data_IF_994104576432
#
_entry.id   IF_994104576432
#
_cell.length_a   1.000
_cell.length_b   1.000
_cell.length_c   1.000
_cell.angle_alpha   90.00
_cell.angle_beta   90.00
_cell.angle_gamma   90.00
#
_symmetry.space_group_name_H-M   'P 1'
#
loop_
_entity.id
_entity.type
_entity.pdbx_description
1 polymer ?
#
# COMPACT_ATOMS: atom_id res chain seq x y z
N UNK A 1 -8.01 -22.22 -55.12
CA UNK A 1 -9.54 -21.63 -53.64
C UNK A 1 -8.59 -22.08 -52.70
N UNK A 2 -7.67 -21.41 -52.02
CA UNK A 2 -6.72 -21.78 -51.05
C UNK A 2 -6.80 -20.83 -49.57
N UNK A 3 -7.62 -21.70 -48.95
CA UNK A 3 -7.84 -20.99 -47.42
C UNK A 3 -6.64 -21.13 -46.56
N UNK A 4 -6.35 -19.83 -46.09
CA UNK A 4 -5.46 -19.52 -44.96
C UNK A 4 -5.75 -20.51 -44.07
N UNK A 5 -4.94 -20.82 -43.56
CA UNK A 5 -4.72 -21.19 -42.07
C UNK A 5 -4.53 -20.35 -41.02
N UNK A 6 -5.58 -20.03 -40.36
CA UNK A 6 -6.20 -19.34 -39.88
C UNK A 6 -5.59 -20.00 -38.27
N UNK A 7 -4.44 -19.47 -37.90
CA UNK A 7 -4.06 -19.72 -36.27
C UNK A 7 -5.09 -18.98 -35.77
N UNK A 8 -6.39 -19.46 -35.38
CA UNK A 8 -6.62 -18.68 -33.83
C UNK A 8 -6.45 -19.08 -32.31
N UNK A 9 -5.43 -17.81 -32.29
CA UNK A 9 -4.45 -17.87 -30.89
C UNK A 9 -5.48 -17.82 -29.95
N UNK A 10 -6.28 -18.64 -29.29
CA UNK A 10 -6.71 -18.48 -28.18
C UNK A 10 -6.24 -18.03 -26.86
N UNK A 11 -6.45 -16.30 -27.00
CA UNK A 11 -5.75 -15.49 -25.64
C UNK A 11 -6.33 -16.36 -24.29
N UNK A 12 -5.86 -17.60 -24.40
CA UNK A 12 -5.25 -17.83 -22.69
C UNK A 12 -3.93 -17.34 -22.35
N UNK A 13 -3.95 -16.31 -22.03
CA UNK A 13 -2.41 -15.71 -21.53
C UNK A 13 -2.68 -16.63 -19.99
N UNK A 14 -1.44 -17.54 -19.79
CA UNK A 14 -1.08 -18.62 -18.96
C UNK A 14 -0.90 -17.69 -17.72
N UNK A 15 -2.26 -18.06 -17.00
CA UNK A 15 -1.90 -17.08 -15.39
C UNK A 15 -0.94 -18.51 -14.81
N UNK A 16 0.53 -17.42 -14.54
CA UNK A 16 1.61 -18.46 -14.06
C UNK A 16 0.96 -18.11 -12.59
N UNK A 17 0.50 -19.47 -12.06
CA UNK A 17 -0.22 -20.00 -10.49
C UNK A 17 1.69 -19.17 -9.89
N UNK A 18 1.63 -18.34 -8.98
CA UNK A 18 2.71 -17.60 -8.03
C UNK A 18 3.05 -18.23 -7.21
N UNK A 19 4.01 -19.72 -7.06
CA UNK A 19 3.86 -20.63 -5.86
C UNK A 19 3.96 -19.61 -4.38
N UNK A 20 3.36 -20.25 -3.59
CA UNK A 20 3.29 -20.05 -2.18
C UNK A 20 4.78 -19.42 -1.76
N UNK A 21 4.62 -18.10 -1.10
CA UNK A 21 5.99 -17.83 -1.03
C UNK A 21 5.96 -17.98 0.25
N UNK A 22 6.15 -19.25 1.04
CA UNK A 22 7.02 -19.08 2.54
C UNK A 22 8.22 -18.57 2.34
N UNK A 23 8.13 -18.04 3.29
CA UNK A 23 9.71 -17.16 4.07
C UNK A 23 10.37 -18.28 4.56
N UNK A 24 11.34 -18.27 3.75
CA UNK A 24 12.28 -19.34 4.56
C UNK A 24 12.99 -19.15 6.17
N UNK A 25 13.17 -19.90 7.24
CA UNK A 25 13.23 -20.06 8.12
C UNK A 25 14.62 -19.09 9.02
N UNK A 26 15.60 -19.15 8.33
CA UNK A 26 16.68 -18.11 8.16
C UNK A 26 16.79 -16.87 7.11
N UNK A 27 15.28 -16.38 6.88
CA UNK A 27 15.26 -15.11 5.74
C UNK A 27 15.73 -14.24 6.60
N UNK A 28 16.27 -13.01 6.52
CA UNK A 28 16.89 -11.73 6.87
C UNK A 28 15.29 -11.25 7.45
N UNK A 29 14.78 -10.69 8.49
CA UNK A 29 13.88 -9.58 8.49
C UNK A 29 14.46 -8.29 8.01
N UNK A 30 13.49 -8.45 6.48
CA UNK A 30 13.73 -7.08 5.65
C UNK A 30 13.11 -6.21 6.01
N UNK A 31 12.55 -5.74 7.21
CA UNK A 31 11.79 -4.40 8.05
C UNK A 31 12.85 -4.27 8.78
N UNK A 32 13.39 -5.40 9.74
CA UNK A 32 14.27 -5.09 11.12
C UNK A 32 15.47 -4.48 10.65
N UNK A 33 16.08 -3.27 9.43
CA UNK A 33 17.13 -2.78 9.52
C UNK A 33 16.07 -1.21 8.43
N UNK A 34 14.77 -1.29 8.46
CA UNK A 34 14.05 0.11 7.99
C UNK A 34 14.06 0.89 9.42
N UNK A 35 14.63 2.10 9.46
CA UNK A 35 14.98 3.27 10.05
C UNK A 35 13.44 3.59 10.21
N UNK A 36 13.12 3.92 11.10
CA UNK A 36 12.18 4.72 11.70
C UNK A 36 11.45 5.83 11.13
N UNK A 37 10.66 6.01 10.37
CA UNK A 37 10.26 7.38 9.63
C UNK A 37 10.55 8.99 10.48
N UNK A 38 11.31 9.82 10.30
CA UNK A 38 11.54 11.04 10.85
C UNK A 38 10.01 11.83 11.03
N UNK A 39 9.61 12.47 11.88
CA UNK A 39 8.39 13.46 11.84
C UNK A 39 7.91 14.22 10.83
N UNK A 40 7.38 14.51 10.22
CA UNK A 40 6.55 15.34 8.79
C UNK A 40 6.65 16.78 9.60
N UNK A 41 6.49 17.02 11.06
CA UNK A 41 6.53 18.12 11.28
C UNK A 41 5.03 18.95 11.51
N UNK A 42 4.59 17.75 11.02
CA UNK A 42 3.06 18.69 10.76
C UNK A 42 2.32 17.44 11.40
N UNK A 43 1.42 18.39 12.69
CA UNK A 43 1.12 17.57 13.65
C UNK A 43 -0.26 16.38 13.47
N UNK A 44 -1.01 16.84 12.48
CA UNK A 44 -2.27 16.17 11.85
C UNK A 44 -1.63 15.10 10.83
N UNK A 45 -0.75 15.14 10.40
CA UNK A 45 0.43 14.18 9.47
C UNK A 45 0.49 12.58 10.31
N UNK A 46 1.40 13.62 11.34
CA UNK A 46 2.64 12.47 12.76
C UNK A 46 1.28 11.79 13.14
N UNK A 47 0.45 12.66 13.67
CA UNK A 47 -0.81 11.73 14.33
C UNK A 47 -1.67 10.61 14.07
N UNK A 48 -1.95 11.02 12.55
CA UNK A 48 -2.36 9.57 11.44
C UNK A 48 -0.99 9.01 11.24
N UNK A 49 0.20 9.06 11.06
CA UNK A 49 1.36 8.13 11.06
C UNK A 49 1.68 7.22 12.23
N UNK A 50 1.25 7.84 13.27
CA UNK A 50 1.21 7.32 14.85
C UNK A 50 -0.06 6.35 15.12
N UNK A 51 -1.13 6.36 14.67
CA UNK A 51 -2.23 5.74 14.92
C UNK A 51 -1.90 4.40 13.63
N UNK A 52 -0.95 4.30 12.27
CA UNK A 52 -0.74 3.72 11.51
C UNK A 52 0.06 2.48 11.83
N UNK A 53 1.18 3.04 13.32
CA UNK A 53 1.66 2.43 14.00
C UNK A 53 1.26 0.99 14.55
N UNK A 54 0.32 1.06 15.09
CA UNK A 54 -0.68 0.11 15.72
C UNK A 54 -1.19 -0.90 14.85
N UNK A 55 -1.45 -0.84 13.56
CA UNK A 55 -2.27 -1.77 12.98
C UNK A 55 -1.22 -3.48 13.01
N UNK A 56 -0.04 -3.35 12.90
CA UNK A 56 0.26 -5.14 13.29
C UNK A 56 -0.71 -5.38 14.61
N UNK A 57 -0.36 -4.89 15.56
CA UNK A 57 -1.53 -5.35 16.44
C UNK A 57 -3.09 -5.25 16.46
N UNK A 58 -3.42 -4.99 15.57
CA UNK A 58 -4.84 -5.59 15.38
C UNK A 58 -5.11 -6.61 14.55
N UNK A 59 -6.15 -6.80 14.58
CA UNK A 59 -6.51 -7.98 13.56
C UNK A 59 -6.94 -7.83 12.42
N UNK A 60 -6.72 -8.35 11.10
CA UNK A 60 -6.47 -7.83 9.89
C UNK A 60 -7.92 -7.47 9.72
N UNK A 61 -9.10 -8.23 10.08
CA UNK A 61 -10.40 -7.44 10.04
C UNK A 61 -10.96 -6.20 10.49
N UNK A 62 -10.27 -5.43 11.39
CA UNK A 62 -9.99 -4.13 11.56
C UNK A 62 -9.08 -3.42 10.87
N UNK A 63 -8.15 -3.76 10.08
CA UNK A 63 -7.47 -2.85 9.38
C UNK A 63 -7.78 -1.82 8.45
N UNK A 64 -8.79 -2.21 7.70
CA UNK A 64 -9.30 -1.53 5.91
C UNK A 64 -10.15 -0.51 6.93
N UNK A 65 -10.52 -0.35 8.05
CA UNK A 65 -11.68 0.64 8.50
C UNK A 65 -10.51 1.28 9.19
N UNK A 66 -9.75 1.12 9.98
CA UNK A 66 -8.57 1.89 10.36
C UNK A 66 -7.59 2.88 8.57
N UNK A 67 -7.35 1.88 8.02
CA UNK A 67 -6.75 2.59 6.54
C UNK A 67 -7.53 3.83 6.33
N UNK A 68 -9.35 3.60 6.10
CA UNK A 68 -9.99 4.67 5.68
C UNK A 68 -9.91 5.69 6.03
N UNK A 69 -9.91 5.46 7.82
CA UNK A 69 -10.09 6.85 8.83
C UNK A 69 -8.60 7.73 8.70
N UNK A 70 -7.55 7.15 8.48
CA UNK A 70 -6.14 7.25 8.17
C UNK A 70 -6.18 7.97 7.01
N UNK A 71 -6.27 7.95 5.69
CA UNK A 71 -6.67 8.17 4.49
C UNK A 71 -7.34 9.48 4.51
N UNK A 72 -8.58 9.33 5.20
CA UNK A 72 -9.35 10.38 5.12
C UNK A 72 -8.65 12.16 6.14
N UNK A 73 -8.19 11.49 6.82
CA UNK A 73 -7.58 12.37 7.77
C UNK A 73 -6.46 12.64 7.19
N UNK A 74 -5.74 12.40 6.94
CA UNK A 74 -4.38 12.46 5.66
C UNK A 74 -4.82 13.58 4.61
N UNK A 75 -6.00 13.07 3.51
CA UNK A 75 -6.09 13.74 2.94
C UNK A 75 -6.61 15.58 3.09
N UNK A 76 -7.42 15.38 4.27
CA UNK A 76 -7.89 16.55 4.84
C UNK A 76 -6.71 17.82 5.49
N UNK A 77 -5.68 16.64 6.22
CA UNK A 77 -4.73 17.51 6.34
C UNK A 77 -3.69 18.22 5.14
N UNK A 78 -3.29 17.74 4.42
CA UNK A 78 -3.01 17.94 3.20
C UNK A 78 -3.61 18.90 2.30
N UNK A 79 -5.01 19.03 2.03
CA UNK A 79 -5.93 19.74 1.68
C UNK A 79 -5.68 21.56 2.21
N UNK A 80 -5.77 20.64 3.76
CA UNK A 80 -5.22 22.24 4.44
C UNK A 80 -4.22 23.07 4.32
N UNK A 81 -2.89 21.99 3.88
CA UNK A 81 -1.66 22.49 3.64
C UNK A 81 -2.02 23.36 2.21
N UNK A 82 -2.46 22.47 1.19
CA UNK A 82 -2.32 23.36 0.34
C UNK A 82 -3.23 24.87 0.28
N UNK A 83 -3.70 24.79 0.96
CA UNK A 83 -5.13 26.43 0.84
C UNK A 83 -4.17 27.35 1.92
N UNK A 84 -2.78 26.75 2.77
CA UNK A 84 -1.94 27.59 3.28
C UNK A 84 -0.97 28.41 2.48
N UNK A 85 -0.55 27.04 1.80
CA UNK A 85 0.63 27.59 0.93
C UNK A 85 -0.44 28.36 -0.18
N UNK A 86 -1.36 28.46 -0.62
CA UNK A 86 -2.16 29.08 -2.04
C UNK A 86 -2.21 30.67 -0.96
N UNK A 87 -2.19 31.07 -0.32
CA UNK A 87 -2.45 32.02 0.58
C UNK A 87 -1.19 33.13 1.14
N UNK A 88 -0.47 32.35 0.61
CA UNK A 88 1.18 32.92 1.15
C UNK A 88 1.75 33.55 -0.27
#
# INVERSE_FOLDING_TARGET
MDTEGVVRTDGTAMRQEMPPRTPAPDAPDLFAAVPEPEPTGHPDVDAALERLRELPELQTGAHPELYDGIHQRLQDALAQIDRQDAAS
#
